data_IF_594184134095
#
_entry.id   IF_594184134095
#
_cell.length_a   1.000
_cell.length_b   1.000
_cell.length_c   1.000
_cell.angle_alpha   90.00
_cell.angle_beta   90.00
_cell.angle_gamma   90.00
#
_symmetry.space_group_name_H-M   'P 1'
#
loop_
_entity.id
_entity.type
_entity.pdbx_description
1 polymer ?
#
# COMPACT_ATOMS: atom_id res chain seq x y z
N UNK A 1 -28.33 -70.22 -17.63
CA UNK A 1 -27.64 -69.41 -19.19
C UNK A 1 -28.90 -68.81 -19.33
N UNK A 2 -29.45 -67.03 -18.83
CA UNK A 2 -31.01 -66.53 -19.42
C UNK A 2 -30.02 -65.72 -20.21
N UNK A 3 -30.33 -66.32 -21.92
CA UNK A 3 -29.98 -65.33 -22.82
C UNK A 3 -30.98 -64.44 -23.02
N UNK A 4 -30.67 -62.68 -22.46
CA UNK A 4 -31.61 -61.62 -22.56
C UNK A 4 -31.51 -61.26 -24.12
N UNK A 5 -32.36 -61.38 -25.00
CA UNK A 5 -32.49 -60.78 -26.14
C UNK A 5 -32.88 -59.39 -26.21
N UNK A 6 -32.33 -58.40 -26.30
CA UNK A 6 -32.96 -57.31 -26.34
C UNK A 6 -32.97 -56.74 -27.63
N UNK A 7 -34.75 -56.59 -27.53
CA UNK A 7 -34.93 -56.30 -29.16
C UNK A 7 -34.30 -54.63 -29.48
N UNK A 8 -34.37 -55.26 -30.57
CA UNK A 8 -34.19 -53.39 -31.47
C UNK A 8 -34.49 -52.45 -31.55
N UNK A 9 -36.28 -52.29 -31.48
CA UNK A 9 -36.42 -50.92 -30.87
C UNK A 9 -36.08 -50.17 -29.64
N UNK A 10 -35.71 -51.32 -28.40
CA UNK A 10 -35.21 -50.73 -27.24
C UNK A 10 -33.49 -50.22 -27.03
N UNK A 11 -32.69 -51.35 -28.26
CA UNK A 11 -31.28 -50.37 -28.28
C UNK A 11 -31.30 -49.27 -29.16
N UNK A 12 -32.35 -48.85 -29.89
CA UNK A 12 -32.34 -47.06 -30.65
C UNK A 12 -32.71 -46.79 -29.82
N UNK A 13 -33.79 -47.09 -28.73
CA UNK A 13 -34.47 -45.84 -27.86
C UNK A 13 -33.27 -45.60 -26.72
N UNK A 14 -32.50 -46.17 -26.92
CA UNK A 14 -31.17 -46.26 -25.86
C UNK A 14 -29.99 -45.20 -26.18
N UNK A 15 -29.95 -45.73 -27.36
CA UNK A 15 -28.95 -45.12 -28.32
C UNK A 15 -29.33 -43.22 -28.56
N UNK A 16 -30.59 -43.15 -28.99
CA UNK A 16 -31.40 -41.86 -28.63
C UNK A 16 -31.34 -41.02 -28.01
N UNK A 17 -31.59 -41.46 -26.97
CA UNK A 17 -31.21 -41.08 -25.06
C UNK A 17 -29.80 -40.91 -24.58
N UNK A 18 -29.19 -41.60 -25.13
CA UNK A 18 -27.45 -41.28 -25.14
C UNK A 18 -26.77 -40.08 -26.17
N UNK A 19 -27.65 -39.89 -27.06
CA UNK A 19 -27.13 -39.12 -28.00
C UNK A 19 -27.83 -37.80 -27.84
N UNK A 20 -28.97 -37.80 -27.20
CA UNK A 20 -30.04 -36.23 -26.13
C UNK A 20 -29.27 -35.84 -25.44
N UNK A 21 -28.72 -36.70 -24.72
CA UNK A 21 -27.86 -36.30 -23.01
C UNK A 21 -26.76 -35.65 -23.46
N UNK A 22 -25.93 -35.96 -24.88
CA UNK A 22 -24.47 -35.81 -24.65
C UNK A 22 -24.67 -34.60 -25.62
N UNK A 23 -25.63 -34.22 -26.57
CA UNK A 23 -26.20 -32.52 -26.83
C UNK A 23 -26.81 -31.59 -25.98
N UNK A 24 -27.36 -32.19 -25.03
CA UNK A 24 -27.50 -31.67 -23.88
C UNK A 24 -26.62 -30.95 -22.94
N UNK A 25 -25.60 -31.91 -22.85
CA UNK A 25 -24.52 -31.56 -22.19
C UNK A 25 -23.50 -30.42 -23.19
N UNK A 26 -23.37 -30.76 -24.07
CA UNK A 26 -22.31 -30.08 -25.27
C UNK A 26 -23.18 -28.64 -25.16
N UNK A 27 -24.53 -28.66 -25.26
CA UNK A 27 -25.62 -27.51 -25.32
C UNK A 27 -25.05 -26.30 -23.71
N UNK A 28 -25.09 -27.16 -22.89
CA UNK A 28 -24.68 -26.61 -21.47
C UNK A 28 -23.27 -26.32 -21.27
N UNK A 29 -21.92 -27.11 -21.67
CA UNK A 29 -20.88 -26.59 -21.88
C UNK A 29 -20.59 -26.27 -22.61
N UNK A 30 -20.89 -25.65 -23.90
CA UNK A 30 -20.77 -24.54 -24.90
C UNK A 30 -21.77 -23.28 -24.50
N UNK A 31 -22.67 -23.22 -23.34
CA UNK A 31 -23.36 -21.93 -23.59
C UNK A 31 -22.31 -20.77 -23.37
N UNK A 32 -22.33 -19.77 -24.26
CA UNK A 32 -21.54 -18.51 -23.90
C UNK A 32 -21.96 -18.23 -22.72
N UNK A 33 -21.15 -17.52 -21.75
CA UNK A 33 -21.63 -16.65 -20.41
C UNK A 33 -22.70 -16.03 -20.53
N UNK A 34 -23.72 -16.14 -19.68
CA UNK A 34 -24.70 -14.73 -20.05
C UNK A 34 -23.87 -13.96 -20.10
N UNK A 35 -24.51 -12.70 -21.25
CA UNK A 35 -24.57 -11.37 -21.04
C UNK A 35 -24.80 -10.64 -20.27
N UNK A 36 -25.67 -10.94 -19.09
CA UNK A 36 -26.37 -10.57 -17.91
C UNK A 36 -25.44 -10.75 -16.45
N UNK A 37 -24.23 -11.60 -16.85
CA UNK A 37 -23.48 -10.31 -15.77
C UNK A 37 -23.00 -9.37 -16.03
N UNK A 38 -23.49 -8.37 -15.21
CA UNK A 38 -23.20 -6.93 -14.66
C UNK A 38 -21.54 -7.41 -15.07
N UNK A 39 -20.54 -6.67 -15.59
CA UNK A 39 -19.55 -7.07 -15.36
C UNK A 39 -19.16 -6.17 -14.16
N UNK A 40 -19.03 -7.33 -13.32
CA UNK A 40 -18.41 -6.44 -11.57
C UNK A 40 -16.88 -5.67 -12.27
N UNK A 41 -17.21 -4.41 -12.44
CA UNK A 41 -16.01 -3.69 -12.82
C UNK A 41 -14.44 -4.42 -11.47
N UNK A 42 -13.73 -4.59 -12.26
CA UNK A 42 -12.74 -5.42 -11.44
C UNK A 42 -12.40 -5.12 -10.39
N UNK A 43 -12.24 -5.37 -8.86
CA UNK A 43 -11.82 -4.53 -7.75
C UNK A 43 -10.36 -4.45 -7.92
N UNK A 44 -10.11 -3.18 -7.44
CA UNK A 44 -9.15 -2.43 -7.77
C UNK A 44 -7.57 -2.94 -6.23
N UNK A 45 -6.57 -3.48 -6.77
CA UNK A 45 -6.03 -3.40 -5.46
C UNK A 45 -5.07 -2.71 -5.49
N UNK A 46 -4.82 -1.79 -4.13
CA UNK A 46 -3.55 -0.52 -3.92
C UNK A 46 -2.57 -0.86 -2.97
N UNK A 47 -1.76 -1.39 -3.30
CA UNK A 47 -0.56 -1.49 -2.42
C UNK A 47 0.43 -0.14 -2.22
N UNK A 48 0.15 0.42 -0.98
CA UNK A 48 0.83 1.98 -0.11
C UNK A 48 1.97 1.45 -0.16
N UNK A 49 2.95 1.18 -0.38
CA UNK A 49 4.59 0.92 0.23
C UNK A 49 5.12 2.35 0.32
N UNK A 50 5.89 1.67 1.86
CA UNK A 50 6.94 2.97 1.96
C UNK A 50 8.08 1.92 2.98
N UNK A 51 8.59 3.16 3.41
CA UNK A 51 8.83 2.55 4.64
C UNK A 51 8.93 3.01 5.88
N UNK A 52 9.34 2.72 7.15
CA UNK A 52 8.88 3.20 8.49
C UNK A 52 9.44 5.20 8.85
N UNK A 53 8.07 5.50 8.96
CA UNK A 53 8.41 7.31 9.22
C UNK A 53 8.75 8.35 7.90
N UNK A 54 8.29 7.72 6.30
CA UNK A 54 8.62 7.95 5.48
C UNK A 54 6.83 9.05 5.06
N UNK A 55 6.16 8.92 6.32
CA UNK A 55 4.65 10.13 5.73
C UNK A 55 3.74 9.29 5.50
N UNK A 56 4.15 7.53 5.55
CA UNK A 56 2.66 6.37 4.85
C UNK A 56 1.48 6.70 5.44
N UNK A 57 1.93 7.05 6.83
CA UNK A 57 -0.05 7.25 8.03
C UNK A 57 -0.66 8.14 7.10
N UNK A 58 -0.31 9.41 6.80
CA UNK A 58 -0.74 10.31 6.37
C UNK A 58 -1.51 10.04 5.10
N UNK A 59 -0.70 9.38 4.00
CA UNK A 59 -0.65 8.97 2.85
C UNK A 59 -2.30 7.41 2.77
N UNK A 60 -2.22 6.55 3.75
CA UNK A 60 -2.94 5.80 4.01
C UNK A 60 -4.31 6.31 4.93
N UNK A 61 -3.70 7.61 5.07
CA UNK A 61 -5.37 7.68 5.79
C UNK A 61 -6.16 8.82 5.13
N UNK A 62 -5.40 9.39 3.92
CA UNK A 62 -5.95 10.12 2.53
C UNK A 62 -6.62 8.73 1.91
N UNK A 63 -5.84 7.68 1.77
CA UNK A 63 -6.80 6.79 1.01
C UNK A 63 -8.21 6.26 2.02
N UNK A 64 -7.61 6.24 3.21
CA UNK A 64 -9.00 5.65 4.23
C UNK A 64 -9.96 6.35 4.02
N UNK A 65 -9.96 7.46 4.67
CA UNK A 65 -11.20 8.33 3.92
C UNK A 65 -11.84 8.53 3.09
N UNK A 66 -11.63 8.15 1.81
CA UNK A 66 -12.21 7.79 0.53
C UNK A 66 -13.51 6.87 0.79
N UNK A 67 -14.57 7.01 0.28
CA UNK A 67 -16.24 6.11 0.58
C UNK A 67 -15.93 4.94 -0.27
N UNK A 68 -15.00 4.72 -1.50
CA UNK A 68 -14.85 3.45 -2.08
C UNK A 68 -13.83 2.55 -1.65
N UNK A 69 -13.34 2.99 -0.59
CA UNK A 69 -12.03 2.22 -0.32
C UNK A 69 -11.78 1.61 1.16
N UNK A 70 -11.88 0.05 1.04
CA UNK A 70 -11.61 -0.42 2.36
C UNK A 70 -9.82 -0.22 2.29
N UNK A 71 -9.78 0.19 3.16
CA UNK A 71 -8.39 0.49 3.92
C UNK A 71 -7.57 -0.63 5.45
N UNK A 72 -6.76 -0.88 5.65
CA UNK A 72 -5.87 -1.75 6.37
C UNK A 72 -4.42 -0.94 6.69
N UNK A 73 -4.29 -1.22 7.73
CA UNK A 73 -2.77 -0.38 8.03
C UNK A 73 -2.03 -1.24 8.28
N UNK A 74 -1.28 -1.81 8.02
CA UNK A 74 -0.05 -2.44 8.06
C UNK A 74 -0.04 -4.18 8.39
N UNK A 75 -1.12 -4.87 7.65
CA UNK A 75 -1.71 -6.17 8.26
C UNK A 75 -0.46 -6.96 8.13
N UNK A 76 0.67 -6.26 7.75
CA UNK A 76 2.48 -7.39 7.70
C UNK A 76 2.53 -7.39 9.15
N UNK A 77 2.41 -6.41 10.26
CA UNK A 77 2.75 -6.40 11.23
C UNK A 77 2.55 -7.70 12.03
N UNK A 78 1.15 -8.42 11.98
CA UNK A 78 0.87 -9.31 12.88
C UNK A 78 1.71 -10.79 12.17
N UNK A 79 2.17 -10.49 11.02
CA UNK A 79 3.10 -11.55 10.75
C UNK A 79 4.86 -11.45 11.61
N UNK A 80 5.06 -10.26 11.50
CA UNK A 80 6.57 -9.61 11.92
C UNK A 80 6.44 -9.83 13.39
N UNK A 81 5.32 -9.73 14.37
CA UNK A 81 4.87 -9.58 15.69
C UNK A 81 4.95 -11.24 16.12
N UNK A 82 4.49 -12.43 15.07
CA UNK A 82 4.15 -13.65 15.72
C UNK A 82 5.12 -14.45 15.40
N UNK A 83 6.18 -14.35 14.57
CA UNK A 83 7.25 -14.50 13.86
C UNK A 83 8.17 -14.58 14.87
N UNK A 84 8.82 -14.90 15.78
CA UNK A 84 9.89 -14.71 16.27
C UNK A 84 10.89 -15.43 15.56
N UNK A 85 12.35 -15.14 15.98
CA UNK A 85 13.52 -15.26 15.41
C UNK A 85 13.89 -15.02 13.75
N UNK A 86 13.46 -14.26 12.73
CA UNK A 86 12.94 -14.41 11.61
C UNK A 86 13.72 -12.77 11.24
N UNK A 87 14.33 -13.08 10.23
CA UNK A 87 14.73 -11.70 9.90
C UNK A 87 13.74 -11.53 8.97
N UNK A 88 14.15 -10.37 7.87
CA UNK A 88 12.89 -9.33 7.03
C UNK A 88 13.28 -9.87 5.51
N UNK A 89 13.76 -10.92 5.40
CA UNK A 89 14.38 -11.63 4.31
C UNK A 89 13.02 -13.03 4.29
N UNK A 90 13.18 -13.47 5.61
CA UNK A 90 12.22 -14.94 5.74
C UNK A 90 10.60 -14.15 5.87
N UNK A 91 10.07 -13.54 6.84
CA UNK A 91 9.00 -12.91 6.76
C UNK A 91 8.55 -12.34 5.72
N UNK A 92 9.11 -11.81 4.54
CA UNK A 92 8.77 -11.12 3.44
C UNK A 92 7.40 -12.26 2.15
N UNK A 93 8.27 -13.30 2.38
CA UNK A 93 6.85 -14.43 2.14
C UNK A 93 5.09 -14.55 2.65
N UNK A 94 5.72 -14.43 3.90
CA UNK A 94 4.17 -14.53 4.52
C UNK A 94 4.15 -13.63 4.91
N UNK A 95 4.17 -12.34 4.77
CA UNK A 95 3.56 -10.82 4.72
C UNK A 95 2.83 -10.66 3.28
N UNK A 96 3.27 -11.15 2.32
CA UNK A 96 3.01 -11.21 0.78
C UNK A 96 1.86 -12.10 0.83
N UNK A 97 1.90 -13.12 1.12
CA UNK A 97 0.59 -14.17 1.41
C UNK A 97 -0.62 -13.75 2.44
N UNK A 98 -0.14 -13.17 2.90
CA UNK A 98 -1.28 -12.98 3.83
C UNK A 98 -2.24 -11.55 3.49
N UNK A 99 -1.49 -10.49 2.59
CA UNK A 99 -1.12 -9.20 1.65
C UNK A 99 -2.48 -9.64 0.54
N UNK A 100 -2.16 -10.58 0.19
CA UNK A 100 -2.81 -11.68 -0.96
C UNK A 100 -4.03 -12.13 -0.52
N UNK A 101 -4.49 -12.87 0.36
CA UNK A 101 -5.74 -13.25 1.17
C UNK A 101 -6.49 -12.02 1.27
N UNK A 102 -5.90 -10.79 2.25
CA UNK A 102 -6.97 -9.91 2.71
C UNK A 102 -7.47 -9.08 0.94
N UNK A 103 -6.38 -8.58 -0.23
CA UNK A 103 -6.53 -8.44 -1.40
C UNK A 103 -8.02 -9.00 -1.61
N UNK A 104 -8.14 -10.14 -1.32
CA UNK A 104 -9.15 -11.29 -1.97
C UNK A 104 -10.10 -11.17 -1.06
N UNK A 105 -10.24 -10.29 0.21
CA UNK A 105 -11.19 -10.01 1.09
C UNK A 105 -11.40 -11.48 2.01
N UNK A 106 -10.58 -12.62 2.32
CA UNK A 106 -10.02 -13.31 3.05
C UNK A 106 -9.37 -13.09 4.03
N UNK A 107 -10.22 -13.12 5.57
CA UNK A 107 -9.32 -12.60 6.63
C UNK A 107 -9.14 -13.99 7.34
N UNK A 108 -9.31 -15.12 6.99
CA UNK A 108 -9.07 -16.32 7.98
C UNK A 108 -7.59 -16.33 7.53
N UNK A 109 -6.78 -16.15 7.15
CA UNK A 109 -4.88 -15.88 6.89
C UNK A 109 -4.83 -15.37 8.33
N UNK A 110 -5.62 -14.27 8.88
CA UNK A 110 -5.41 -13.86 10.48
C UNK A 110 -5.29 -14.88 11.38
N UNK A 111 -6.51 -15.93 11.01
CA UNK A 111 -6.13 -17.33 12.25
C UNK A 111 -4.43 -17.66 11.99
N UNK A 112 -3.84 -17.54 11.53
CA UNK A 112 -2.43 -18.36 12.07
C UNK A 112 -1.56 -16.84 12.51
N UNK A 113 -1.57 -15.96 13.15
CA UNK A 113 -1.46 -14.71 13.28
C UNK A 113 -1.75 -14.14 14.41
N UNK A 114 -2.99 -14.01 14.72
CA UNK A 114 -3.61 -13.05 15.73
C UNK A 114 -4.25 -14.24 16.81
N UNK A 115 -4.21 -13.49 18.17
CA UNK A 115 -4.75 -14.72 19.21
C UNK A 115 -6.60 -14.41 19.23
N UNK A 116 -6.80 -15.54 20.22
CA UNK A 116 -8.29 -15.65 20.29
C UNK A 116 -8.97 -14.65 21.80
N UNK A 117 -10.22 -14.44 21.31
CA UNK A 117 -11.17 -13.79 20.60
C UNK A 117 -10.32 -13.58 19.33
N UNK A 118 -10.96 -13.45 17.61
CA UNK A 118 -10.72 -12.85 16.63
C UNK A 118 -11.50 -12.06 16.87
N UNK A 119 -11.34 -10.90 16.82
CA UNK A 119 -12.74 -9.55 16.57
C UNK A 119 -11.47 -8.34 15.84
N UNK A 120 -12.05 -7.62 15.37
CA UNK A 120 -11.62 -6.29 14.30
C UNK A 120 -10.62 -5.17 15.39
N UNK A 121 -11.25 -5.44 16.41
CA UNK A 121 -10.37 -5.06 17.66
C UNK A 121 -8.60 -5.39 18.12
N UNK A 122 -8.42 -6.85 17.69
CA UNK A 122 -7.25 -7.77 17.18
C UNK A 122 -6.47 -6.94 15.84
N UNK A 123 -6.96 -6.42 14.99
CA UNK A 123 -6.24 -5.80 13.91
C UNK A 123 -5.72 -4.55 14.11
N UNK A 124 -4.37 -4.99 14.07
CA UNK A 124 -3.32 -3.61 13.78
C UNK A 124 -3.92 -2.15 13.48
N UNK A 125 -3.82 -1.36 14.53
CA UNK A 125 -4.41 0.14 14.03
C UNK A 125 -6.03 -0.10 13.74
N UNK A 126 -7.00 -0.95 13.57
CA UNK A 126 -8.08 -1.16 13.17
C UNK A 126 -9.26 -0.25 13.28
N UNK A 127 -9.11 0.80 14.41
CA UNK A 127 -9.68 1.76 14.50
C UNK A 127 -9.62 3.27 13.61
N UNK A 128 -8.08 3.10 13.40
CA UNK A 128 -8.10 3.84 11.60
C UNK A 128 -8.08 3.50 10.62
N UNK A 129 -9.32 2.31 10.38
CA UNK A 129 -9.97 1.92 9.14
C UNK A 129 -11.68 2.23 9.21
N UNK A 130 -11.63 3.22 8.57
CA UNK A 130 -12.69 3.62 8.15
C UNK A 130 -13.90 3.02 7.80
N UNK A 131 -13.52 1.69 7.10
CA UNK A 131 -14.15 0.38 6.49
C UNK A 131 -14.83 -0.23 7.27
N UNK A 132 -14.23 -0.53 8.38
CA UNK A 132 -14.20 -0.78 9.92
C UNK A 132 -15.50 -0.59 10.40
N UNK A 133 -15.48 0.53 10.62
CA UNK A 133 -16.20 1.49 11.48
C UNK A 133 -17.61 2.72 10.84
N UNK A 134 -17.79 1.98 9.25
CA UNK A 134 -18.99 1.77 8.54
C UNK A 134 -19.60 0.76 8.06
N UNK A 135 -20.93 0.90 7.61
CA UNK A 135 -21.41 -0.68 7.39
C UNK A 135 -20.64 -1.30 6.10
N UNK A 136 -21.22 -2.42 6.07
CA UNK A 136 -21.68 -3.18 6.64
C UNK A 136 -20.76 -4.19 8.12
N UNK A 137 -19.79 -3.44 8.01
CA UNK A 137 -18.91 -3.60 9.43
C UNK A 137 -19.14 -3.38 10.75
N UNK A 138 -19.95 -2.37 10.80
CA UNK A 138 -20.29 -1.16 12.01
C UNK A 138 -21.52 -0.28 11.36
N UNK A 139 -22.66 -0.22 12.05
CA UNK A 139 -23.25 0.86 11.74
C UNK A 139 -22.95 2.24 12.04
N UNK A 140 -22.10 2.56 13.01
CA UNK A 140 -21.53 3.86 13.17
C UNK A 140 -21.91 5.27 12.51
N UNK A 141 -21.06 4.86 11.08
CA UNK A 141 -21.14 6.45 10.29
C UNK A 141 -21.75 5.84 9.29
N UNK A 142 -21.77 6.67 8.15
CA UNK A 142 -22.21 6.15 6.51
C UNK A 142 -20.54 6.05 5.77
N UNK A 143 -21.17 5.76 5.03
CA UNK A 143 -19.30 5.68 4.35
C UNK A 143 -18.67 6.97 3.53
N UNK A 144 -19.88 7.80 3.27
CA UNK A 144 -19.23 9.35 2.76
C UNK A 144 -18.68 10.32 3.77
N UNK A 145 -18.76 9.82 5.00
CA UNK A 145 -18.90 10.88 6.72
C UNK A 145 -16.89 10.66 7.00
N UNK A 146 -16.56 11.94 7.59
CA UNK A 146 -15.34 11.47 7.83
C UNK A 146 -15.24 10.60 9.00
N UNK A 147 -14.58 9.58 8.77
CA UNK A 147 -14.33 8.85 10.38
C UNK A 147 -13.50 9.11 11.04
N UNK A 148 -13.56 9.14 12.65
CA UNK A 148 -13.00 9.83 13.82
C UNK A 148 -12.39 8.17 14.31
N UNK A 149 -11.15 8.61 15.00
CA UNK A 149 -10.43 6.88 15.26
C UNK A 149 -11.19 6.62 17.24
N UNK A 150 -11.47 7.44 17.66
CA UNK A 150 -11.92 7.78 18.86
C UNK A 150 -13.47 7.13 18.96
N UNK A 151 -14.17 7.46 17.79
CA UNK A 151 -15.75 7.03 18.00
C UNK A 151 -15.77 5.46 17.73
N UNK A 152 -15.06 5.14 16.43
CA UNK A 152 -14.80 3.60 16.41
C UNK A 152 -14.51 2.87 17.06
N UNK A 153 -13.33 3.61 18.35
CA UNK A 153 -12.85 2.42 19.51
C UNK A 153 -13.98 1.89 20.28
N UNK A 154 -15.11 3.60 20.85
CA UNK A 154 -16.15 3.11 21.74
C UNK A 154 -17.41 2.38 21.11
N UNK A 155 -17.50 2.16 19.51
CA UNK A 155 -18.90 1.13 19.06
C UNK A 155 -18.90 -0.22 18.26
N UNK A 156 -17.37 -0.11 17.39
CA UNK A 156 -17.02 -1.22 16.78
C UNK A 156 -16.05 -2.64 17.17
N UNK A 157 -15.95 -2.34 17.88
CA UNK A 157 -14.35 -2.99 19.07
C UNK A 157 -14.86 -4.47 19.23
N UNK A 158 -16.11 -4.92 19.47
CA UNK A 158 -16.40 -6.03 19.36
C UNK A 158 -16.83 -7.22 18.27
N UNK A 159 -16.73 -6.07 17.08
CA UNK A 159 -17.14 -7.02 15.49
C UNK A 159 -16.31 -8.10 15.06
N UNK A 160 -16.92 -9.25 14.39
CA UNK A 160 -15.98 -10.57 13.80
C UNK A 160 -15.04 -10.20 12.70
N UNK A 161 -14.50 -10.80 12.24
CA UNK A 161 -13.55 -10.88 10.91
C UNK A 161 -14.51 -10.96 10.01
N UNK A 162 -15.72 -12.05 9.96
CA UNK A 162 -16.65 -12.40 8.86
C UNK A 162 -17.14 -10.71 8.60
N UNK A 163 -17.63 -10.03 9.44
CA UNK A 163 -18.03 -8.75 9.14
C UNK A 163 -16.98 -7.70 8.36
N UNK A 164 -15.92 -7.81 8.59
CA UNK A 164 -14.42 -7.35 7.98
C UNK A 164 -14.30 -7.78 6.54
N UNK A 165 -14.98 -9.44 6.45
CA UNK A 165 -14.41 -10.00 4.94
C UNK A 165 -15.84 -9.84 4.00
N UNK A 166 -17.23 -9.47 4.75
CA UNK A 166 -18.35 -8.20 3.52
C UNK A 166 -18.01 -7.12 3.89
N UNK A 167 -17.98 -6.70 4.59
CA UNK A 167 -17.37 -5.21 4.35
C UNK A 167 -16.31 -5.30 2.65
N UNK A 168 -15.36 -5.58 3.01
CA UNK A 168 -14.15 -5.37 2.31
C UNK A 168 -14.52 -5.83 0.93
N UNK A 169 -15.83 -7.01 0.30
CA UNK A 169 -16.43 -7.37 -0.76
C UNK A 169 -16.90 -6.33 -0.85
N UNK A 170 -17.98 -5.29 -0.31
CA UNK A 170 -18.49 -4.59 -0.63
C UNK A 170 -18.09 -2.67 -1.27
N UNK A 171 -16.49 -2.85 -1.25
CA UNK A 171 -16.03 -1.73 -1.66
C UNK A 171 -15.22 -1.84 -3.20
N UNK A 172 -15.29 -0.68 -4.13
CA UNK A 172 -14.51 -1.13 -5.37
C UNK A 172 -12.75 -1.13 -5.29
N UNK A 173 -12.24 -0.61 -3.75
CA UNK A 173 -10.87 -0.46 -3.83
C UNK A 173 -10.82 -1.97 -2.84
N UNK A 174 -9.50 -2.11 -2.38
CA UNK A 174 -8.72 -2.41 -1.23
C UNK A 174 -7.59 -1.85 -1.44
N UNK A 175 -7.13 -1.00 -0.21
CA UNK A 175 -5.91 -0.66 -0.18
C UNK A 175 -5.32 -0.90 0.95
N UNK A 176 -4.16 -1.40 0.73
CA UNK A 176 -3.16 -2.24 1.72
C UNK A 176 -2.30 -0.80 1.96
N UNK A 177 -1.31 -0.29 3.39
CA UNK A 177 -0.19 0.25 3.44
C UNK A 177 0.42 -0.88 4.33
N UNK A 178 1.50 -1.05 3.53
CA UNK A 178 2.94 -1.49 4.00
C UNK A 178 4.54 -0.94 3.73
N UNK A 179 4.88 -1.10 5.40
CA UNK A 179 6.35 -0.52 5.01
C UNK A 179 6.96 -1.99 5.11
N UNK A 180 7.09 -3.27 5.25
CA UNK A 180 7.66 -3.88 4.95
C UNK A 180 8.41 -5.32 4.11
N UNK A 181 8.11 -4.25 3.13
CA UNK A 181 8.46 -5.10 1.33
C UNK A 181 10.09 -3.91 1.16
N UNK A 182 11.48 -5.18 0.72
CA UNK A 182 12.71 -4.01 0.70
C UNK A 182 12.73 -4.32 -0.87
N UNK A 183 12.21 -5.14 -1.56
CA UNK A 183 12.34 -5.47 -3.35
C UNK A 183 10.64 -5.52 -3.46
N UNK A 184 10.68 -5.14 -5.07
CA UNK A 184 9.23 -5.64 -5.87
C UNK A 184 9.18 -7.47 -6.22
N UNK A 185 10.29 -7.84 -6.27
CA UNK A 185 10.28 -9.20 -6.62
C UNK A 185 9.47 -9.93 -5.72
N UNK A 186 9.34 -9.95 -4.57
CA UNK A 186 8.39 -10.67 -3.24
C UNK A 186 6.82 -10.24 -3.91
N UNK A 187 6.74 -9.37 -4.50
CA UNK A 187 5.37 -9.34 -4.86
C UNK A 187 5.36 -9.35 -6.06
N UNK A 188 6.06 -9.78 -7.09
CA UNK A 188 5.68 -10.50 -8.47
C UNK A 188 4.18 -11.50 -9.04
N UNK A 189 4.39 -12.46 -7.81
CA UNK A 189 3.04 -13.52 -7.55
C UNK A 189 2.10 -12.52 -8.00
N UNK A 190 1.66 -11.57 -6.94
CA UNK A 190 1.00 -10.68 -7.14
C UNK A 190 0.41 -9.71 -7.83
N UNK A 191 0.92 -9.40 -8.87
CA UNK A 191 1.07 -8.75 -9.84
C UNK A 191 1.31 -9.54 -11.22
N UNK A 192 0.88 -10.90 -10.92
CA UNK A 192 0.67 -11.73 -12.07
C UNK A 192 -0.29 -12.57 -12.13
N UNK A 193 -1.52 -12.44 -10.48
CA UNK A 193 -2.22 -12.83 -10.21
C UNK A 193 -3.88 -12.10 -11.05
N UNK A 194 -3.84 -13.56 -12.01
CA UNK A 194 -5.17 -12.42 -12.98
C UNK A 194 -6.33 -12.29 -11.89
N UNK A 195 -6.32 -12.90 -10.47
CA UNK A 195 -7.78 -12.08 -9.95
C UNK A 195 -7.30 -11.11 -9.10
N UNK A 196 -6.16 -10.26 -9.45
CA UNK A 196 -5.55 -9.29 -8.58
C UNK A 196 -5.41 -7.76 -10.01
N UNK A 197 -6.21 -6.96 -10.12
CA UNK A 197 -5.71 -5.75 -10.32
C UNK A 197 -4.55 -4.62 -9.49
N UNK A 198 -3.83 -5.21 -9.90
CA UNK A 198 -2.66 -4.81 -8.21
C UNK A 198 -2.05 -3.18 -8.59
N UNK A 199 -2.09 -2.23 -8.04
CA UNK A 199 -1.44 -0.96 -8.42
C UNK A 199 -0.42 -0.81 -7.18
N UNK A 200 0.39 -0.18 -7.45
CA UNK A 200 1.38 0.02 -6.29
C UNK A 200 1.64 1.77 -6.06
N UNK A 201 1.71 2.69 -5.03
CA UNK A 201 2.03 3.78 -5.12
C UNK A 201 3.03 3.85 -3.82
N UNK A 202 4.53 3.87 -4.36
CA UNK A 202 5.57 3.58 -3.71
C UNK A 202 6.19 5.48 -2.86
N UNK A 203 5.93 5.35 -1.79
CA UNK A 203 6.33 6.72 -0.71
C UNK A 203 7.88 6.55 -0.84
N UNK A 204 8.49 7.85 -1.18
CA UNK A 204 9.10 8.13 -0.28
C UNK A 204 9.61 9.39 0.19
N UNK A 205 11.14 9.30 1.28
CA UNK A 205 11.00 10.82 1.94
C UNK A 205 12.41 10.95 2.14
N UNK A 206 12.92 12.17 2.13
CA UNK A 206 14.05 12.48 2.74
C UNK A 206 14.84 11.89 3.96
N UNK A 207 16.14 10.99 3.76
CA UNK A 207 16.50 10.08 4.35
C UNK A 207 16.78 10.98 5.58
N UNK A 208 16.80 12.35 5.84
CA UNK A 208 17.38 13.14 6.79
C UNK A 208 16.07 13.50 7.90
N UNK A 209 15.35 13.41 7.04
CA UNK A 209 13.66 13.48 7.89
C UNK A 209 13.35 12.16 8.36
N UNK A 210 13.56 11.24 7.51
CA UNK A 210 12.99 9.51 8.20
C UNK A 210 13.97 9.26 9.38
N UNK A 211 14.89 9.82 9.30
CA UNK A 211 16.16 9.25 10.45
C UNK A 211 16.08 10.15 11.81
N UNK A 212 15.56 11.41 11.74
CA UNK A 212 14.83 12.73 12.66
C UNK A 212 13.64 11.77 13.89
N UNK A 213 12.90 11.40 12.31
CA UNK A 213 11.16 10.80 12.73
C UNK A 213 11.42 9.49 13.77
N UNK A 214 12.66 8.83 13.26
CA UNK A 214 12.80 7.35 13.74
C UNK A 214 13.64 7.65 15.25
N UNK A 215 14.02 8.34 15.30
CA UNK A 215 14.79 8.75 16.77
C UNK A 215 13.75 9.44 17.48
N UNK A 216 12.86 10.12 17.45
CA UNK A 216 11.42 10.19 17.83
C UNK A 216 10.57 9.06 18.50
N UNK A 217 10.97 7.85 17.77
CA UNK A 217 9.73 6.82 17.82
C UNK A 217 10.80 5.51 18.24
N UNK A 218 11.93 5.47 18.63
CA UNK A 218 12.89 4.45 18.83
C UNK A 218 11.77 3.80 19.74
N UNK A 219 11.34 3.11 20.77
CA UNK A 219 10.47 2.37 21.44
C UNK A 219 9.67 1.71 20.57
N UNK A 220 8.80 2.33 19.39
CA UNK A 220 7.95 1.84 18.93
C UNK A 220 8.75 0.79 17.71
N UNK A 221 9.43 1.50 17.38
CA UNK A 221 10.30 0.69 16.10
C UNK A 221 11.65 -0.42 16.55
N UNK A 222 11.58 -0.37 17.87
CA UNK A 222 12.74 -1.83 17.83
C UNK A 222 12.60 -3.22 17.64
N UNK A 223 11.57 -3.59 17.46
CA UNK A 223 11.93 -4.97 16.84
C UNK A 223 11.70 -4.79 15.15
N UNK A 224 10.90 -3.89 14.65
CA UNK A 224 11.08 -3.89 13.85
C UNK A 224 12.53 -3.45 13.14
N UNK A 225 13.39 -2.80 13.69
CA UNK A 225 14.77 -2.52 13.47
C UNK A 225 15.64 -3.90 14.00
N UNK A 226 15.41 -4.78 14.51
CA UNK A 226 15.91 -5.99 15.03
C UNK A 226 15.91 -6.64 13.83
N UNK A 227 14.50 -6.96 13.14
CA UNK A 227 14.50 -7.84 12.48
C UNK A 227 14.98 -7.27 10.84
N UNK A 228 15.26 -5.67 10.54
CA UNK A 228 16.14 -5.47 9.30
C UNK A 228 16.96 -5.45 9.63
N UNK A 229 18.19 -5.57 10.87
CA UNK A 229 19.03 -5.82 10.94
C UNK A 229 19.50 -7.57 10.78
N UNK A 230 18.40 -8.24 10.83
CA UNK A 230 18.38 -9.58 10.99
C UNK A 230 19.62 -10.10 12.27
N UNK A 231 19.65 -9.48 13.15
CA UNK A 231 20.14 -10.06 14.59
C UNK A 231 21.72 -9.64 14.39
N UNK A 232 22.12 -8.96 13.37
CA UNK A 232 23.48 -8.66 13.28
C UNK A 232 24.03 -7.93 14.31
N UNK A 233 25.01 -8.33 15.05
CA UNK A 233 25.55 -8.11 16.07
C UNK A 233 26.51 -6.24 15.49
N UNK A 234 25.64 -5.33 15.38
CA UNK A 234 25.89 -4.00 15.56
C UNK A 234 26.25 -3.51 16.33
N UNK A 235 26.92 -2.50 16.46
CA UNK A 235 27.17 -1.30 18.18
C UNK A 235 25.88 -0.48 17.74
N UNK A 236 25.13 -0.42 19.43
CA UNK A 236 24.07 0.52 19.39
C UNK A 236 23.72 1.89 18.25
N UNK A 237 25.13 2.33 18.70
CA UNK A 237 25.75 4.02 17.92
C UNK A 237 25.42 3.64 16.35
N UNK A 238 25.05 2.67 15.57
CA UNK A 238 25.23 2.43 14.85
C UNK A 238 24.08 1.70 13.56
N UNK A 239 23.17 0.86 14.73
CA UNK A 239 21.84 0.65 14.13
C UNK A 239 21.22 1.45 13.81
N UNK A 240 20.57 2.76 14.18
CA UNK A 240 20.25 3.70 13.66
C UNK A 240 20.17 3.59 11.93
N UNK A 241 21.81 3.73 11.51
CA UNK A 241 21.97 4.83 10.35
C UNK A 241 22.06 3.04 9.88
N UNK A 242 22.29 2.18 9.94
CA UNK A 242 22.95 0.93 9.13
C UNK A 242 20.92 0.40 9.03
N UNK A 243 19.75 0.51 10.31
CA UNK A 243 18.89 0.57 9.63
C UNK A 243 18.05 1.63 8.49
N UNK A 244 18.25 2.47 8.55
CA UNK A 244 18.54 3.56 7.43
C UNK A 244 19.19 3.58 5.85
N UNK A 245 20.52 2.71 6.17
CA UNK A 245 21.18 2.30 4.87
C UNK A 245 19.94 1.25 3.91
N UNK A 246 19.58 0.37 5.02
CA UNK A 246 18.91 -0.48 4.41
C UNK A 246 17.57 -0.15 3.97
N UNK A 247 16.97 0.67 4.11
CA UNK A 247 15.78 1.40 4.02
C UNK A 247 16.24 2.54 2.55
N UNK A 248 17.41 3.01 2.28
CA UNK A 248 17.87 3.94 1.15
C UNK A 248 18.03 2.70 0.40
N UNK A 249 19.20 1.40 0.21
CA UNK A 249 19.18 0.54 -0.63
C UNK A 249 17.78 -0.11 -0.67
N UNK A 250 16.69 -0.22 0.09
CA UNK A 250 15.34 -0.82 -0.65
C UNK A 250 14.53 0.12 -1.50
N UNK A 251 14.76 1.75 -1.50
CA UNK A 251 14.51 2.57 -2.37
C UNK A 251 14.86 2.61 -3.73
N UNK A 252 15.80 2.70 -3.30
CA UNK A 252 16.82 2.08 -4.64
C UNK A 252 16.47 1.16 -5.90
N UNK A 253 16.55 -0.38 -5.17
CA UNK A 253 16.09 -1.58 -5.77
C UNK A 253 14.90 -0.86 -6.19
N UNK A 254 13.76 -0.72 -5.14
CA UNK A 254 12.35 -0.52 -5.72
C UNK A 254 12.26 0.23 -6.96
N UNK A 255 12.55 1.38 -6.70
CA UNK A 255 13.33 2.08 -8.14
C UNK A 255 13.76 1.82 -9.90
N UNK A 256 15.04 1.11 -9.42
CA UNK A 256 15.28 0.73 -10.48
C UNK A 256 14.92 -0.55 -10.63
N UNK A 257 14.11 -1.20 -10.49
CA UNK A 257 13.40 -2.45 -11.08
C UNK A 257 11.75 -2.04 -11.76
N UNK A 258 11.21 -0.56 -11.03
CA UNK A 258 10.06 -0.40 -11.17
C UNK A 258 10.15 0.57 -12.64
N UNK A 259 11.44 0.58 -12.96
CA UNK A 259 11.55 2.30 -13.89
C UNK A 259 12.38 2.12 -14.69
N UNK A 260 13.94 1.77 -14.58
CA UNK A 260 14.90 1.26 -15.81
C UNK A 260 14.53 0.10 -16.74
N UNK A 261 14.59 -0.84 -15.89
CA UNK A 261 13.56 -2.31 -16.87
C UNK A 261 12.76 -3.02 -16.08
N UNK A 262 11.42 -2.32 -16.41
CA UNK A 262 10.22 -3.01 -15.76
C UNK A 262 9.86 -4.09 -16.49
N UNK A 263 9.26 -5.10 -15.99
CA UNK A 263 8.78 -6.45 -16.55
C UNK A 263 7.50 -6.18 -16.97
N UNK A 264 6.89 -6.73 -18.14
CA UNK A 264 5.66 -6.04 -19.06
C UNK A 264 4.54 -6.40 -17.47
N UNK A 265 4.54 -6.86 -16.91
CA UNK A 265 3.16 -6.67 -15.94
C UNK A 265 3.00 -5.68 -15.03
N UNK A 266 4.46 -5.28 -14.55
CA UNK A 266 4.52 -4.34 -14.05
C UNK A 266 4.51 -2.91 -14.66
N UNK A 267 3.96 -2.71 -16.18
CA UNK A 267 4.11 -1.86 -16.73
C UNK A 267 2.66 -0.69 -16.28
N UNK A 268 2.74 0.38 -16.08
CA UNK A 268 1.45 1.27 -15.81
C UNK A 268 0.34 0.83 -14.41
N UNK A 269 1.88 -0.37 -13.92
CA UNK A 269 1.16 -0.23 -12.19
C UNK A 269 2.06 0.08 -11.23
N UNK A 270 2.47 0.66 -11.58
CA UNK A 270 3.65 1.80 -10.38
C UNK A 270 3.94 2.66 -10.10
N UNK A 271 3.48 3.74 -9.73
CA UNK A 271 3.53 5.11 -9.18
C UNK A 271 4.95 5.22 -8.08
N UNK A 272 5.35 6.19 -8.05
CA UNK A 272 6.40 6.90 -7.01
C UNK A 272 6.51 8.31 -6.69
N UNK A 273 5.45 8.89 -5.64
CA UNK A 273 5.66 9.79 -5.05
C UNK A 273 6.16 10.44 -3.55
N UNK A 274 7.17 11.33 -3.76
CA UNK A 274 8.04 12.24 -2.72
C UNK A 274 7.09 12.42 -2.42
N UNK A 275 7.27 12.71 -0.79
CA UNK A 275 6.67 13.18 0.31
C UNK A 275 6.84 14.52 0.21
N UNK A 276 7.74 15.17 0.24
CA UNK A 276 7.79 16.25 0.17
C UNK A 276 7.32 17.32 -1.17
N UNK A 277 7.03 16.67 -2.75
CA UNK A 277 6.32 16.86 -3.08
C UNK A 277 4.67 17.13 -3.05
N UNK A 278 4.58 15.51 -2.38
CA UNK A 278 3.08 15.67 -1.94
C UNK A 278 3.22 16.51 -1.13
N UNK A 279 3.51 17.09 0.08
CA UNK A 279 2.77 17.90 1.26
C UNK A 279 3.55 19.57 0.55
N UNK A 280 4.03 20.04 -0.60
CA UNK A 280 4.24 21.26 -1.13
C UNK A 280 2.61 21.67 -2.42
N UNK A 281 2.45 20.20 -2.26
CA UNK A 281 1.17 20.33 -3.76
C UNK A 281 0.04 19.10 -3.40
N UNK A 282 -0.08 19.20 -1.88
CA UNK A 282 -0.96 18.28 -1.28
C UNK A 282 -2.24 17.37 -2.24
N UNK A 283 -3.40 18.55 -3.22
CA UNK A 283 -4.50 18.19 -3.53
C UNK A 283 -3.97 18.03 -4.75
N UNK A 284 -3.04 18.56 -5.63
CA UNK A 284 -2.60 17.75 -7.14
C UNK A 284 -1.72 16.41 -7.02
N UNK A 285 -1.02 16.25 -6.35
CA UNK A 285 -0.20 14.93 -5.92
C UNK A 285 -1.72 13.51 -5.35
N UNK A 286 -2.60 14.34 -4.55
CA UNK A 286 -3.46 13.63 -4.26
C UNK A 286 -4.50 12.98 -5.68
N UNK A 287 -4.78 13.82 -6.21
CA UNK A 287 -5.67 13.88 -7.42
C UNK A 287 -4.78 13.28 -8.65
N UNK A 288 -3.91 13.25 -9.03
CA UNK A 288 -2.81 12.30 -9.45
C UNK A 288 -3.04 10.82 -9.34
N UNK A 289 -2.76 10.51 -7.94
CA UNK A 289 -2.74 9.33 -6.95
C UNK A 289 -4.39 8.47 -7.03
N UNK A 290 -5.15 9.82 -7.09
CA UNK A 290 -6.23 8.98 -7.60
C UNK A 290 -6.67 8.47 -8.62
N UNK A 291 -6.49 9.36 -9.84
CA UNK A 291 -6.65 8.99 -10.86
C UNK A 291 -6.06 7.81 -11.50
N UNK A 292 -4.80 7.77 -10.88
CA UNK A 292 -3.90 6.53 -10.93
C UNK A 292 -4.28 4.81 -11.02
N UNK A 293 -5.61 5.44 -9.79
CA UNK A 293 -6.03 4.03 -9.38
C UNK A 293 -7.81 4.20 -9.29
N UNK A 294 -7.95 5.15 -10.45
CA UNK A 294 -9.49 5.45 -10.61
C UNK A 294 -10.67 5.57 -9.72
N UNK A 295 -9.86 6.53 -8.78
CA UNK A 295 -10.49 6.86 -7.55
C UNK A 295 -11.01 8.80 -7.98
N UNK A 296 -12.08 8.88 -7.59
CA UNK A 296 -12.23 10.67 -7.73
C UNK A 296 -12.16 11.32 -6.55
N UNK A 297 -11.76 12.63 -6.45
CA UNK A 297 -11.83 13.59 -5.35
C UNK A 297 -13.02 14.27 -5.04
N UNK A 298 -14.06 13.99 -3.84
CA UNK A 298 -14.79 14.45 -3.54
C UNK A 298 -14.17 15.49 -2.43
N UNK A 299 -15.49 16.21 -2.54
CA UNK A 299 -15.27 17.55 -1.69
C UNK A 299 -15.26 18.01 0.05
N UNK A 300 -15.49 16.88 0.42
CA UNK A 300 -15.27 16.13 1.81
C UNK A 300 -14.21 16.47 1.76
N UNK A 301 -13.14 15.50 1.16
CA UNK A 301 -11.89 14.69 1.64
C UNK A 301 -11.32 15.99 0.69
N UNK A 302 -11.21 17.11 0.15
CA UNK A 302 -10.69 18.35 -0.72
C UNK A 302 -10.58 18.92 0.96
N UNK A 303 -11.67 19.05 1.51
CA UNK A 303 -11.95 20.08 2.63
C UNK A 303 -11.03 19.67 3.90
N UNK A 304 -11.12 18.23 4.19
CA UNK A 304 -10.24 17.10 5.06
C UNK A 304 -9.02 17.32 5.08
N UNK A 305 -8.15 17.18 3.72
CA UNK A 305 -6.62 17.03 3.55
C UNK A 305 -6.58 18.74 3.83
N UNK A 306 -7.23 19.45 3.00
CA UNK A 306 -6.59 20.86 3.65
C UNK A 306 -6.86 21.26 4.99
N UNK A 307 -7.75 20.45 6.05
CA UNK A 307 -7.35 20.83 7.19
C UNK A 307 -6.43 20.36 8.38
N UNK A 308 -6.23 19.26 7.95
CA UNK A 308 -5.03 18.47 8.61
C UNK A 308 -3.44 18.63 8.14
N UNK A 309 -3.31 19.28 6.56
CA UNK A 309 -2.32 19.41 6.28
C UNK A 309 -1.14 21.02 6.34
N UNK A 310 -3.01 21.84 7.11
CA UNK A 310 -2.77 23.41 7.35
C UNK A 310 -2.58 23.47 9.13
N UNK A 311 -2.57 22.62 9.65
CA UNK A 311 -2.98 22.82 11.20
C UNK A 311 -1.64 23.00 11.71
N UNK A 312 -1.88 24.09 12.90
CA UNK A 312 -0.92 24.83 14.09
C UNK A 312 -0.91 23.70 14.86
N UNK A 313 -1.22 22.44 15.16
CA UNK A 313 -1.10 21.57 15.77
C UNK A 313 0.67 21.27 16.46
N UNK A 314 1.26 20.89 17.04
CA UNK A 314 2.40 20.19 17.20
C UNK A 314 2.69 18.93 16.92
N UNK A 315 2.06 17.91 17.39
CA UNK A 315 2.27 16.59 17.32
C UNK A 315 2.72 16.37 18.61
N UNK A 316 2.00 14.78 19.58
CA UNK A 316 2.50 14.19 20.21
C UNK A 316 3.36 13.33 19.90
N UNK A 317 4.78 12.97 21.03
CA UNK A 317 5.85 12.32 21.17
C UNK A 317 5.47 11.00 21.21
N UNK A 318 3.83 10.84 21.97
CA UNK A 318 3.35 9.87 22.59
C UNK A 318 2.33 9.14 21.82
N UNK A 319 2.52 9.30 20.16
CA UNK A 319 1.65 9.28 19.94
C UNK A 319 2.11 8.88 18.05
N UNK A 320 3.13 8.09 17.99
CA UNK A 320 3.67 7.93 17.21
C UNK A 320 3.11 7.66 15.36
N UNK A 321 1.98 7.22 15.54
CA UNK A 321 1.27 6.79 14.45
C UNK A 321 0.09 7.34 13.97
N UNK A 322 -0.06 8.79 15.06
CA UNK A 322 -1.50 9.26 15.10
C UNK A 322 -1.11 10.59 14.32
N UNK A 323 -2.42 10.72 13.10
CA UNK A 323 -2.67 11.93 12.51
C UNK A 323 -3.13 12.92 13.23
N UNK A 324 -2.03 14.16 12.90
CA UNK A 324 -2.87 14.96 13.82
C UNK A 324 -2.77 16.31 12.87
N UNK A 325 -3.65 17.41 12.88
CA UNK A 325 -3.84 18.43 11.77
C UNK A 325 -2.38 19.75 12.50
N UNK A 326 -1.64 19.97 11.11
CA UNK A 326 0.05 20.75 11.20
C UNK A 326 0.12 20.52 10.38
N UNK A 327 0.97 21.98 10.16
CA UNK A 327 1.96 22.60 8.64
C UNK A 327 2.61 21.08 8.58
N UNK A 328 1.81 20.47 6.67
CA UNK A 328 3.00 19.20 6.78
C UNK A 328 4.20 19.75 5.78
N UNK A 329 4.70 20.79 5.47
CA UNK A 329 5.42 21.25 4.79
C UNK A 329 6.42 21.45 6.09
N UNK A 330 6.33 22.10 7.01
CA UNK A 330 6.93 22.66 8.44
C UNK A 330 7.62 21.11 8.85
N UNK A 331 7.02 20.03 8.89
CA UNK A 331 7.44 18.56 9.25
C UNK A 331 8.26 17.94 8.42
N UNK A 332 8.18 18.57 7.26
CA UNK A 332 9.02 18.05 6.28
C UNK A 332 10.73 18.44 6.30
N UNK A 333 10.67 19.79 6.88
CA UNK A 333 11.90 20.51 6.58
C UNK A 333 12.29 20.54 8.20
N UNK A 334 11.55 20.35 9.13
CA UNK A 334 12.01 19.72 10.96
C UNK A 334 13.37 19.23 11.10
N UNK A 335 14.07 18.59 9.83
CA UNK A 335 15.18 18.47 10.28
C UNK A 335 16.30 19.06 9.70
N UNK A 336 15.66 20.32 9.62
CA UNK A 336 16.94 21.02 9.01
C UNK A 336 17.31 22.10 10.26
N UNK A 337 16.30 22.11 11.22
CA UNK A 337 16.57 23.03 12.58
C UNK A 337 17.02 22.19 13.73
N UNK A 338 16.98 20.35 13.96
CA UNK A 338 17.04 19.73 14.84
C UNK A 338 17.54 18.52 14.81
N UNK A 339 18.50 18.04 13.64
CA UNK A 339 19.29 17.35 13.53
C UNK A 339 20.81 18.48 13.83
N UNK A 340 21.96 17.62 14.30
CA UNK A 340 23.16 18.24 14.58
C UNK A 340 23.68 18.29 12.96
N UNK A 341 24.34 18.93 12.32
CA UNK A 341 24.99 19.06 10.99
C UNK A 341 25.67 17.65 10.92
N UNK A 342 26.65 17.17 12.06
CA UNK A 342 27.57 16.26 11.77
C UNK A 342 26.49 14.78 11.39
N UNK A 343 25.10 14.78 12.18
CA UNK A 343 24.57 13.63 11.70
C UNK A 343 23.62 13.81 10.55
N UNK A 344 24.02 14.57 9.85
CA UNK A 344 23.37 15.11 8.71
C UNK A 344 24.46 14.78 7.51
N UNK A 345 25.66 15.39 7.78
CA UNK A 345 26.90 14.53 7.08
C UNK A 345 26.78 13.00 7.22
N UNK A 346 26.52 12.85 7.95
CA UNK A 346 26.57 11.20 8.31
C UNK A 346 25.27 10.38 7.21
N UNK A 347 24.29 11.28 7.50
CA UNK A 347 23.14 10.02 6.60
C UNK A 347 23.31 10.43 5.05
N UNK A 348 23.39 11.70 4.88
CA UNK A 348 24.05 11.89 3.40
C UNK A 348 24.90 10.91 2.92
N UNK A 349 26.15 10.65 3.45
CA UNK A 349 27.64 9.75 3.24
C UNK A 349 26.57 8.14 3.03
N UNK A 350 25.57 7.82 3.98
CA UNK A 350 25.70 6.73 4.08
C UNK A 350 24.14 6.66 2.83
N UNK A 351 23.56 7.14 2.86
CA UNK A 351 22.22 7.25 1.98
C UNK A 351 22.74 7.93 0.41
N UNK A 352 23.82 8.09 -0.33
CA UNK A 352 24.13 9.40 -1.04
C UNK A 352 23.23 8.66 -2.47
N UNK A 353 23.66 7.33 -2.82
CA UNK A 353 23.35 6.37 -3.51
C UNK A 353 21.34 6.87 -3.66
N UNK A 354 20.68 6.56 -2.88
CA UNK A 354 19.27 7.48 -2.31
C UNK A 354 18.88 8.40 -2.88
N UNK A 355 19.62 9.25 -2.20
CA UNK A 355 19.34 10.68 -2.43
C UNK A 355 19.50 11.63 -3.90
N UNK A 356 20.84 10.55 -4.70
CA UNK A 356 21.18 11.56 -5.80
C UNK A 356 19.92 10.54 -6.94
N UNK A 357 19.40 9.39 -6.39
CA UNK A 357 18.63 9.05 -7.53
C UNK A 357 17.12 9.72 -7.44
N UNK A 358 16.37 10.02 -6.17
CA UNK A 358 15.21 10.18 -5.43
C UNK A 358 15.32 11.59 -5.82
N UNK A 359 16.41 12.43 -6.13
CA UNK A 359 16.29 14.24 -6.34
C UNK A 359 16.66 14.56 -4.92
N UNK A 360 16.80 14.43 -3.98
CA UNK A 360 17.20 15.39 -2.81
C UNK A 360 18.98 15.54 -2.62
N UNK A 361 19.01 17.02 -2.89
CA UNK A 361 20.54 17.69 -2.95
C UNK A 361 21.34 17.35 -1.04
N UNK A 362 22.44 17.55 -1.83
CA UNK A 362 22.93 17.38 -0.17
C UNK A 362 23.26 18.88 0.61
N UNK A 363 23.49 18.68 1.78
CA UNK A 363 23.92 20.01 2.25
C UNK A 363 26.02 20.37 2.47
N UNK A 364 26.25 21.31 2.51
CA UNK A 364 27.90 20.78 2.85
C UNK A 364 28.22 22.16 3.80
N UNK A 365 27.56 22.51 4.54
CA UNK A 365 27.58 23.39 6.03
C UNK A 365 26.11 23.68 6.80
N UNK A 366 26.38 23.50 7.70
CA UNK A 366 25.19 23.88 8.75
C UNK A 366 24.21 25.00 8.57
N UNK A 367 25.25 25.77 7.90
CA UNK A 367 24.52 27.24 7.60
C UNK A 367 23.61 27.09 6.25
N UNK A 368 23.87 26.21 5.19
CA UNK A 368 23.27 25.66 4.51
C UNK A 368 21.77 24.48 4.66
N UNK A 369 22.25 23.67 5.92
CA UNK A 369 21.32 23.18 6.44
C UNK A 369 20.17 24.22 7.33
N UNK A 370 20.52 25.18 7.60
CA UNK A 370 19.52 25.77 8.27
C UNK A 370 18.77 27.14 7.36
N UNK A 371 19.69 26.86 5.84
CA UNK A 371 18.84 28.18 5.44
C UNK A 371 17.32 27.37 4.62
N UNK A 372 16.70 27.89 5.13
CA UNK A 372 15.17 27.54 4.76
C UNK A 372 14.49 27.44 3.49
N UNK A 373 15.14 28.81 2.87
CA UNK A 373 14.70 28.89 1.76
C UNK A 373 15.72 28.57 0.38
N UNK A 374 16.67 27.21 1.16
CA UNK A 374 17.34 26.74 -0.25
C UNK A 374 16.70 25.82 -0.49
N UNK A 375 15.87 25.35 -2.01
CA UNK A 375 15.83 24.30 -1.88
C UNK A 375 16.52 22.84 -2.88
N UNK A 376 16.58 22.12 -1.23
CA UNK A 376 17.35 20.86 -1.31
C UNK A 376 16.53 19.59 -2.45
N UNK A 377 15.88 20.03 -2.51
CA UNK A 377 15.04 18.95 -4.25
C UNK A 377 15.47 19.49 -5.42
N UNK A 378 15.93 18.19 -6.58
CA UNK A 378 15.63 18.37 -7.84
C UNK A 378 14.33 18.73 -7.93
N UNK A 379 13.81 19.60 -8.65
CA UNK A 379 12.67 19.69 -9.74
C UNK A 379 12.50 18.26 -10.54
N UNK A 380 10.87 18.16 -10.12
CA UNK A 380 10.37 17.14 -10.95
C UNK A 380 10.34 16.63 -12.36
N UNK A 381 10.11 17.92 -13.17
CA UNK A 381 10.98 18.16 -14.21
C UNK A 381 12.03 17.45 -15.06
N UNK A 382 13.00 17.46 -14.16
CA UNK A 382 14.43 16.41 -14.58
C UNK A 382 13.87 15.31 -14.73
N UNK A 383 13.11 14.66 -13.59
CA UNK A 383 12.98 13.07 -12.68
C UNK A 383 11.49 13.07 -13.82
N UNK A 384 11.70 12.34 -14.47
CA UNK A 384 10.34 12.05 -15.25
C UNK A 384 10.09 10.42 -14.91
N UNK A 385 9.45 11.00 -13.60
CA UNK A 385 8.59 9.50 -12.95
C UNK A 385 7.42 9.10 -13.99
N UNK A 386 7.58 8.99 -15.25
CA UNK A 386 6.90 8.98 -15.91
C UNK A 386 6.48 7.55 -16.32
N UNK A 387 5.37 7.18 -15.38
CA UNK A 387 5.06 5.36 -15.41
C UNK A 387 4.11 4.94 -16.86
N UNK A 388 3.59 5.86 -17.58
CA UNK A 388 3.03 6.28 -18.50
C UNK A 388 4.09 6.03 -19.66
N UNK A 389 4.04 5.24 -20.96
CA UNK A 389 4.67 5.57 -22.30
C UNK A 389 4.45 6.66 -22.65
N UNK A 390 5.33 7.36 -23.30
CA UNK A 390 5.37 8.69 -23.28
C UNK A 390 4.70 8.25 -24.70
N UNK A 391 3.40 9.20 -25.04
CA UNK A 391 2.49 8.73 -26.64
C UNK A 391 4.25 9.18 -27.72
N UNK A 392 4.56 8.44 -28.42
CA UNK A 392 5.20 8.73 -29.77
C UNK A 392 4.52 10.13 -30.04
N UNK A 393 4.85 11.14 -30.10
CA UNK A 393 4.86 11.83 -31.15
C UNK A 393 5.37 11.59 -32.46
N UNK A 394 4.06 10.91 -32.69
CA UNK A 394 4.48 10.63 -34.54
C UNK A 394 3.86 12.19 -35.16
N UNK A 395 5.32 12.26 -35.45
CA UNK A 395 5.55 13.58 -36.44
C UNK A 395 5.13 13.08 -38.05
N UNK A 396 4.09 13.15 -38.30
CA UNK A 396 3.83 13.22 -40.13
C UNK A 396 5.05 13.77 -40.55
N UNK A 397 5.83 13.41 -41.15
CA UNK A 397 6.79 13.91 -42.10
C UNK A 397 5.75 13.99 -43.36
N UNK A 398 5.41 15.35 -43.21
CA UNK A 398 4.78 16.11 -45.09
C UNK A 398 6.20 16.05 -46.24
N UNK A 399 5.81 14.80 -46.79
CA UNK A 399 6.26 15.00 -48.03
C UNK A 399 5.81 15.89 -49.11
N UNK A 400 6.59 16.92 -49.29
CA UNK A 400 6.10 17.81 -50.26
C UNK A 400 7.43 16.90 -51.22
#
# INVERSE_FOLDING_TARGET
MLRWRVSKPTVLSLVLIQAAAVVLLYGWYSRPPSPNTAASEGKVHVLLLSSWRSGSSFLGQVFNQHPDVFYLMEPGWHVWTSIQQAGARSLRMAVRDMIRSIFQCDMSVMDAYMPQPRNVSNIFMWSHSRALCSPPACFLRARDEISKEQDCKLHCDTQGLKLAEAACRTYSHVVLKEVRFFELESLYPLLRDPSLDLRIIHLVRDPRAVLRSREQSVKALVKDSAIVLEQANVPEKDKSYQVLQEICRSHVRIYETATLKPPDFLRGRYKMVRYEDLVRNTLAEIEAMYEFVGLEMTEELQEWIYRITHGKGKGTRKEAFKITSRNAEDVSLAWRTTLPFEKVQRIQKVCKGAMTLLGYKTVDSEKEQKLLNLDVMTPRERYQFSWLPSKSTTTKVSKT
#
